data_IF_533989014562
#
_entry.id   IF_533989014562
#
_cell.length_a   1.000
_cell.length_b   1.000
_cell.length_c   1.000
_cell.angle_alpha   90.00
_cell.angle_beta   90.00
_cell.angle_gamma   90.00
#
_symmetry.space_group_name_H-M   'P 1'
#
loop_
_entity.id
_entity.type
_entity.pdbx_description
1 polymer ?
#
# COMPACT_ATOMS: atom_id res chain seq x y z
N UNK A 1 2.01 -7.21 -4.24
CA UNK A 1 0.99 -8.13 -5.47
C UNK A 1 0.83 -9.29 -4.87
N UNK A 2 1.82 -10.38 -5.30
CA UNK A 2 2.26 -11.71 -5.42
C UNK A 2 2.30 -12.21 -3.65
N UNK A 3 2.55 -11.25 -2.75
CA UNK A 3 2.58 -12.01 -1.78
C UNK A 3 1.18 -11.48 -0.39
N UNK A 4 0.30 -10.89 -1.09
CA UNK A 4 -0.68 -10.86 -0.93
C UNK A 4 -1.45 -12.00 -1.30
N UNK A 5 -1.76 -12.11 -2.22
CA UNK A 5 -2.30 -13.41 -3.24
C UNK A 5 -1.60 -14.72 -2.43
N UNK A 6 -0.39 -15.12 -2.21
CA UNK A 6 0.53 -15.89 -1.64
C UNK A 6 -0.60 -15.97 0.23
N UNK A 7 -0.79 -15.04 0.58
CA UNK A 7 -0.74 -14.64 2.15
C UNK A 7 -2.47 -15.52 1.98
N UNK A 8 -3.12 -15.00 0.69
CA UNK A 8 -4.75 -15.51 0.52
C UNK A 8 -5.18 -17.08 -0.07
N UNK A 9 -3.71 -17.73 0.00
CA UNK A 9 -3.74 -19.02 -0.35
C UNK A 9 -3.22 -19.51 -1.82
N UNK A 10 -2.84 -18.68 -2.84
CA UNK A 10 -2.15 -18.85 -4.11
C UNK A 10 -0.76 -19.70 -3.91
N UNK A 11 -0.32 -20.19 -4.68
CA UNK A 11 0.91 -20.83 -4.40
C UNK A 11 1.59 -19.65 -5.33
N UNK A 12 2.37 -19.34 -5.15
CA UNK A 12 3.82 -18.23 -6.00
C UNK A 12 4.94 -19.09 -6.12
N UNK A 13 5.10 -19.13 -7.54
CA UNK A 13 6.41 -19.67 -8.18
C UNK A 13 7.57 -18.19 -8.46
N UNK A 14 8.22 -18.10 -8.26
CA UNK A 14 9.09 -16.45 -8.18
C UNK A 14 10.29 -16.98 -8.99
N UNK A 15 10.21 -16.52 -10.34
CA UNK A 15 11.50 -16.82 -11.28
C UNK A 15 12.18 -15.26 -11.46
N UNK A 16 13.22 -15.73 -11.02
CA UNK A 16 14.90 -15.20 -10.35
C UNK A 16 15.57 -14.91 -11.94
N UNK A 17 16.56 -14.12 -11.73
CA UNK A 17 17.79 -13.95 -12.32
C UNK A 17 19.00 -14.80 -11.54
N UNK A 18 19.48 -15.91 -12.79
CA UNK A 18 20.38 -16.66 -11.88
C UNK A 18 21.85 -15.80 -11.61
N UNK A 19 22.15 -14.80 -12.00
CA UNK A 19 22.92 -13.48 -11.36
C UNK A 19 22.41 -12.44 -10.72
N UNK A 20 22.51 -13.29 -8.92
CA UNK A 20 22.04 -12.75 -7.86
C UNK A 20 20.71 -12.65 -7.67
N UNK A 21 19.70 -12.93 -8.67
CA UNK A 21 18.35 -13.06 -7.93
C UNK A 21 17.57 -11.69 -8.21
N UNK A 22 16.67 -11.44 -7.55
CA UNK A 22 15.68 -10.19 -7.47
C UNK A 22 16.67 -8.84 -6.62
N UNK A 23 16.70 -7.85 -7.01
CA UNK A 23 17.75 -6.53 -7.09
C UNK A 23 17.44 -6.07 -5.07
N UNK A 24 16.28 -6.69 -4.65
CA UNK A 24 15.84 -6.45 -3.17
C UNK A 24 16.56 -6.95 -2.34
N UNK A 25 17.04 -8.80 -2.87
CA UNK A 25 18.16 -9.19 -1.98
C UNK A 25 18.99 -8.29 -1.24
N UNK A 26 19.51 -7.34 -2.05
CA UNK A 26 20.48 -6.71 -1.89
C UNK A 26 20.18 -5.30 -0.80
N UNK A 27 19.30 -4.96 -1.14
CA UNK A 27 18.43 -3.86 0.10
C UNK A 27 18.55 -4.04 1.55
N UNK A 28 18.69 -3.38 2.19
CA UNK A 28 18.44 -3.34 3.45
C UNK A 28 17.10 -2.74 4.31
N UNK A 29 17.42 -3.37 5.16
CA UNK A 29 17.93 -3.74 6.27
C UNK A 29 18.41 -5.03 6.18
N UNK A 30 19.59 -6.06 7.14
CA UNK A 30 20.04 -6.97 6.85
C UNK A 30 19.57 -7.57 8.35
N UNK A 31 19.14 -9.22 8.15
CA UNK A 31 19.45 -10.08 9.57
C UNK A 31 20.34 -11.17 9.04
N UNK A 32 21.89 -11.29 9.90
CA UNK A 32 22.43 -12.81 9.08
C UNK A 32 22.69 -12.14 7.69
N UNK A 33 23.01 -11.14 6.75
CA UNK A 33 23.49 -11.01 5.65
C UNK A 33 22.61 -11.03 4.67
N UNK A 34 20.99 -11.09 5.11
CA UNK A 34 19.85 -11.67 4.39
C UNK A 34 19.10 -10.18 4.38
N UNK A 35 18.54 -9.97 2.98
CA UNK A 35 17.34 -8.37 2.71
C UNK A 35 16.27 -8.77 4.19
N UNK A 36 15.98 -8.14 5.22
CA UNK A 36 14.65 -8.29 5.83
C UNK A 36 13.75 -7.34 4.92
N UNK A 37 13.77 -6.56 3.84
CA UNK A 37 13.18 -6.18 3.39
C UNK A 37 13.19 -7.14 2.20
N UNK A 38 13.63 -7.88 1.50
CA UNK A 38 13.71 -9.11 0.52
C UNK A 38 12.24 -9.90 1.16
N UNK A 39 12.87 -10.47 2.63
CA UNK A 39 12.57 -11.73 3.00
C UNK A 39 10.33 -11.06 3.22
N UNK A 40 10.53 -9.60 4.08
CA UNK A 40 8.82 -9.61 4.12
C UNK A 40 8.32 -9.54 3.19
N UNK A 41 8.42 -9.56 1.68
CA UNK A 41 7.63 -8.87 1.02
C UNK A 41 7.66 -10.89 -0.12
N UNK A 42 8.58 -11.70 0.73
CA UNK A 42 8.89 -12.82 -0.39
C UNK A 42 8.50 -14.20 0.22
N UNK A 43 7.92 -14.17 1.88
CA UNK A 43 7.43 -15.14 2.48
C UNK A 43 6.55 -15.89 1.79
N UNK A 44 6.53 -17.10 1.85
CA UNK A 44 5.67 -18.28 1.21
C UNK A 44 5.61 -18.07 -0.05
N UNK A 45 6.40 -18.15 -0.57
CA UNK A 45 6.41 -17.86 -2.07
C UNK A 45 8.02 -19.25 -2.43
N UNK A 46 7.78 -19.61 -3.51
CA UNK A 46 9.06 -20.36 -4.04
C UNK A 46 9.56 -20.20 -4.75
N UNK A 47 10.80 -20.37 -5.10
CA UNK A 47 12.36 -19.69 -6.18
C UNK A 47 12.78 -20.60 -6.99
N UNK A 48 12.81 -20.28 -8.13
CA UNK A 48 13.65 -20.92 -9.26
C UNK A 48 14.56 -19.76 -10.12
N UNK A 49 15.57 -20.12 -10.57
CA UNK A 49 16.59 -19.20 -11.46
C UNK A 49 16.87 -19.27 -12.45
N UNK A 50 16.33 -18.34 -13.57
CA UNK A 50 16.10 -18.89 -15.10
C UNK A 50 16.50 -17.70 -15.37
N UNK A 51 17.38 -17.54 -16.78
CA UNK A 51 17.85 -17.29 -17.98
C UNK A 51 16.82 -16.87 -18.85
N UNK A 52 15.85 -16.14 -18.88
CA UNK A 52 14.60 -16.27 -19.52
C UNK A 52 15.09 -15.87 -21.41
N UNK A 53 16.34 -15.70 -21.47
CA UNK A 53 16.67 -15.20 -22.63
C UNK A 53 17.59 -16.83 -23.08
N UNK A 54 17.72 -17.72 -22.55
CA UNK A 54 18.06 -18.85 -22.89
C UNK A 54 17.14 -19.79 -23.19
N UNK A 55 17.30 -20.51 -24.64
CA UNK A 55 15.78 -21.28 -24.51
C UNK A 55 15.89 -22.56 -23.76
N UNK A 56 16.73 -23.02 -23.13
CA UNK A 56 16.35 -23.80 -22.37
C UNK A 56 15.70 -23.37 -21.12
N UNK A 57 16.15 -22.54 -20.21
CA UNK A 57 15.47 -21.86 -19.02
C UNK A 57 14.14 -21.49 -19.76
N UNK A 58 14.03 -20.95 -21.30
CA UNK A 58 12.37 -20.79 -21.31
C UNK A 58 11.72 -21.76 -21.69
N UNK A 59 12.27 -22.76 -21.73
CA UNK A 59 11.36 -23.91 -22.31
C UNK A 59 11.23 -24.40 -20.86
N UNK A 60 11.35 -24.24 -19.47
CA UNK A 60 11.15 -24.69 -18.24
C UNK A 60 10.46 -23.45 -17.88
N UNK A 61 10.29 -22.64 -18.35
CA UNK A 61 9.57 -21.62 -17.84
C UNK A 61 8.13 -21.83 -18.65
N UNK A 62 7.71 -21.50 -20.02
CA UNK A 62 6.62 -22.15 -20.10
C UNK A 62 6.09 -23.34 -20.10
N UNK A 63 6.80 -24.40 -19.68
CA UNK A 63 5.91 -25.70 -18.73
C UNK A 63 5.57 -25.03 -17.84
N UNK A 64 6.60 -24.66 -17.07
CA UNK A 64 5.69 -23.61 -15.68
C UNK A 64 4.57 -23.08 -15.96
N UNK A 65 4.67 -22.53 -17.01
CA UNK A 65 3.25 -21.34 -17.52
C UNK A 65 1.99 -22.21 -18.03
N UNK A 66 2.25 -23.62 -18.93
CA UNK A 66 1.28 -24.55 -18.65
C UNK A 66 -0.01 -24.88 -17.80
N UNK A 67 0.26 -24.92 -16.39
CA UNK A 67 0.08 -25.18 -15.49
C UNK A 67 -0.45 -23.99 -14.11
N UNK A 68 -0.01 -22.89 -15.07
CA UNK A 68 -0.22 -21.27 -14.43
C UNK A 68 -1.36 -20.56 -14.15
N UNK A 69 -2.18 -20.40 -13.36
CA UNK A 69 -3.21 -19.31 -13.71
C UNK A 69 -3.02 -17.91 -14.23
N UNK A 70 -1.85 -17.70 -13.79
CA UNK A 70 -1.31 -15.91 -13.62
C UNK A 70 -0.20 -15.70 -13.70
N UNK A 71 0.38 -15.02 -15.13
CA UNK A 71 1.43 -14.61 -14.78
C UNK A 71 1.69 -12.80 -14.20
N UNK A 72 2.03 -13.01 -13.53
CA UNK A 72 2.61 -11.40 -12.67
C UNK A 72 4.02 -11.06 -13.35
N UNK A 73 4.26 -9.36 -13.96
CA UNK A 73 5.52 -9.25 -14.45
C UNK A 73 5.45 -7.76 -13.84
N UNK A 74 6.38 -7.25 -13.72
CA UNK A 74 7.21 -6.28 -13.48
C UNK A 74 8.18 -5.34 -14.11
N UNK A 75 8.57 -5.64 -15.29
CA UNK A 75 9.89 -5.11 -16.43
C UNK A 75 9.24 -3.85 -17.16
N UNK A 76 10.08 -2.96 -17.61
CA UNK A 76 10.12 -1.81 -18.51
C UNK A 76 8.94 -2.85 -19.42
N UNK A 77 7.76 -2.14 -20.27
CA UNK A 77 7.61 -2.51 -21.05
C UNK A 77 7.78 -3.25 -22.66
N UNK A 78 7.87 -3.79 -22.94
CA UNK A 78 8.58 -4.59 -24.24
C UNK A 78 9.56 -5.25 -23.83
N UNK A 79 10.10 -5.69 -22.56
CA UNK A 79 11.12 -6.33 -22.27
C UNK A 79 11.11 -7.85 -22.39
N UNK A 80 9.19 -8.12 -22.10
CA UNK A 80 9.24 -9.75 -22.04
C UNK A 80 8.80 -9.91 -23.68
N UNK A 81 8.37 -8.88 -24.23
CA UNK A 81 8.15 -9.18 -25.93
C UNK A 81 9.44 -9.05 -26.61
N UNK A 82 10.73 -8.47 -26.07
CA UNK A 82 11.86 -8.91 -26.92
C UNK A 82 12.10 -10.38 -26.36
N UNK A 83 11.64 -10.75 -25.41
CA UNK A 83 12.06 -12.46 -25.56
C UNK A 83 11.06 -13.41 -25.70
N UNK A 84 10.27 -13.33 -26.62
CA UNK A 84 8.93 -13.78 -27.08
C UNK A 84 8.00 -14.13 -26.03
N UNK A 85 7.53 -13.52 -24.66
CA UNK A 85 7.09 -14.02 -23.68
C UNK A 85 5.94 -12.76 -23.05
N UNK A 86 5.94 -12.11 -24.21
CA UNK A 86 4.45 -10.86 -24.22
C UNK A 86 3.38 -11.70 -24.32
N UNK A 87 1.87 -10.94 -23.80
CA UNK A 87 1.29 -11.38 -23.70
C UNK A 87 0.69 -11.59 -25.25
N UNK A 88 1.16 -11.27 -26.13
CA UNK A 88 0.78 -11.85 -27.87
C UNK A 88 1.16 -12.81 -27.94
N UNK A 89 2.43 -12.83 -27.52
CA UNK A 89 2.92 -14.58 -27.53
C UNK A 89 2.83 -15.81 -27.21
N UNK A 90 2.03 -15.41 -25.51
CA UNK A 90 1.71 -15.91 -24.70
C UNK A 90 0.17 -16.53 -24.91
N UNK A 91 -0.76 -15.65 -25.28
CA UNK A 91 -2.28 -15.76 -24.98
C UNK A 91 -2.84 -16.85 -25.87
N UNK A 92 -2.69 -17.21 -26.89
CA UNK A 92 -2.84 -18.23 -27.96
C UNK A 92 -1.99 -20.04 -27.74
N UNK A 93 -0.97 -19.46 -27.05
CA UNK A 93 -0.87 -20.84 -26.09
C UNK A 93 -1.26 -21.07 -25.19
N UNK A 94 -1.95 -20.13 -24.16
CA UNK A 94 -2.62 -20.53 -23.04
C UNK A 94 -3.67 -19.19 -22.65
N UNK A 95 -4.85 -20.08 -23.16
CA UNK A 95 -6.05 -18.99 -23.77
C UNK A 95 -6.44 -18.67 -22.51
N UNK A 96 -6.00 -19.82 -20.75
CA UNK A 96 -6.81 -19.28 -19.78
C UNK A 96 -5.92 -18.19 -18.90
N UNK A 97 -4.81 -18.28 -19.10
CA UNK A 97 -3.33 -17.55 -18.54
C UNK A 97 -4.22 -15.97 -18.41
N UNK A 98 -4.28 -15.58 -17.07
CA UNK A 98 -4.12 -13.75 -16.63
C UNK A 98 -2.88 -13.45 -17.08
N UNK A 99 -2.27 -12.58 -17.71
CA UNK A 99 -1.62 -11.83 -17.45
C UNK A 99 -1.61 -10.38 -17.48
N UNK A 100 -0.99 -10.05 -15.73
CA UNK A 100 -1.11 -8.74 -14.72
C UNK A 100 0.64 -8.29 -15.47
N UNK A 101 0.58 -7.22 -16.22
CA UNK A 101 1.77 -6.16 -15.96
C UNK A 101 1.24 -5.16 -15.21
N UNK A 102 2.19 -4.89 -14.39
CA UNK A 102 2.42 -3.34 -13.35
C UNK A 102 3.80 -3.00 -13.91
N UNK A 103 3.57 -1.52 -14.62
CA UNK A 103 4.90 -0.50 -14.82
C UNK A 103 4.32 1.12 -14.17
N UNK A 104 5.50 1.92 -14.37
CA UNK A 104 5.69 2.87 -14.54
C UNK A 104 4.34 3.80 -14.68
N UNK A 105 4.56 3.68 -15.90
CA UNK A 105 3.67 4.61 -16.70
C UNK A 105 2.53 3.52 -17.75
N UNK A 106 2.33 2.64 -17.47
CA UNK A 106 1.38 1.39 -18.22
C UNK A 106 1.92 1.30 -19.66
N UNK A 107 1.34 0.24 -20.09
CA UNK A 107 1.91 -0.08 -21.52
C UNK A 107 1.62 0.45 -22.82
N UNK A 108 0.64 1.56 -22.90
CA UNK A 108 0.24 2.70 -23.61
C UNK A 108 0.91 4.21 -23.23
N UNK A 109 0.60 4.99 -23.98
CA UNK A 109 0.47 6.16 -24.02
C UNK A 109 1.94 7.10 -24.28
N UNK A 110 2.42 8.31 -23.91
CA UNK A 110 3.73 8.81 -24.55
C UNK A 110 4.49 8.65 -23.76
N UNK A 111 5.00 8.03 -22.36
CA UNK A 111 5.43 7.58 -21.02
C UNK A 111 5.96 6.18 -20.91
N UNK A 112 5.24 5.34 -21.56
CA UNK A 112 5.00 4.08 -21.80
C UNK A 112 7.02 3.09 -21.38
N UNK A 113 7.84 4.13 -22.39
CA UNK A 113 9.40 3.62 -22.45
C UNK A 113 10.30 4.42 -21.47
N UNK A 114 9.38 4.85 -20.70
CA UNK A 114 10.40 5.49 -19.58
C UNK A 114 10.59 4.84 -18.04
N UNK A 115 12.03 4.69 -17.70
CA UNK A 115 11.64 3.73 -16.20
C UNK A 115 11.44 5.00 -15.50
N UNK A 116 10.44 4.52 -14.45
CA UNK A 116 10.12 5.10 -13.28
C UNK A 116 10.31 4.36 -12.03
N UNK A 117 10.28 4.47 -10.68
CA UNK A 117 10.32 3.97 -9.54
C UNK A 117 9.36 5.06 -8.64
N UNK A 118 9.39 4.59 -7.78
CA UNK A 118 8.48 5.21 -6.36
C UNK A 118 8.04 6.86 -6.35
N UNK A 119 9.34 7.19 -5.72
CA UNK A 119 9.34 8.66 -5.98
C UNK A 119 8.90 9.55 -6.76
N UNK A 120 9.08 8.86 -8.39
CA UNK A 120 9.16 9.88 -9.48
C UNK A 120 7.71 9.68 -9.64
N UNK A 121 6.48 8.87 -9.11
CA UNK A 121 5.52 8.99 -9.90
C UNK A 121 4.78 9.44 -8.46
N UNK A 122 5.18 9.36 -7.42
CA UNK A 122 4.62 10.23 -6.22
C UNK A 122 4.61 11.77 -6.73
N UNK A 123 5.94 12.33 -7.92
CA UNK A 123 6.45 13.82 -8.11
C UNK A 123 4.93 13.78 -9.53
N UNK A 124 5.15 13.20 -9.99
CA UNK A 124 4.28 13.15 -11.61
C UNK A 124 2.76 12.79 -11.37
N UNK A 125 2.25 12.11 -10.54
CA UNK A 125 1.36 12.25 -10.01
C UNK A 125 0.38 12.91 -9.37
N UNK A 126 0.98 14.00 -8.50
CA UNK A 126 0.72 14.71 -8.06
C UNK A 126 0.30 15.06 -6.49
N UNK A 127 0.85 13.85 -6.12
CA UNK A 127 0.37 13.00 -4.30
C UNK A 127 1.63 14.20 -3.93
N UNK A 128 2.87 14.30 -4.38
CA UNK A 128 4.00 15.31 -3.24
C UNK A 128 2.90 16.56 -3.24
N UNK A 129 2.42 16.97 -4.61
CA UNK A 129 1.89 18.98 -4.59
C UNK A 129 0.94 18.71 -3.19
N UNK A 130 0.36 17.63 -2.80
CA UNK A 130 -0.75 17.94 -1.55
C UNK A 130 -0.22 17.18 -0.35
N UNK A 131 1.26 17.08 -0.34
CA UNK A 131 1.16 15.98 0.87
C UNK A 131 2.95 17.38 2.03
N UNK A 132 2.76 17.23 2.77
CA UNK A 132 3.34 18.24 3.74
C UNK A 132 2.79 19.26 4.13
N UNK A 133 3.80 20.33 4.87
CA UNK A 133 3.09 21.47 5.14
C UNK A 133 3.21 22.58 4.39
N UNK A 134 2.40 23.54 4.04
CA UNK A 134 2.32 25.06 3.78
C UNK A 134 4.17 25.69 3.45
N UNK A 135 4.32 26.23 2.50
CA UNK A 135 5.27 26.91 1.98
C UNK A 135 7.26 25.53 2.54
N UNK A 136 6.83 24.85 2.39
CA UNK A 136 7.77 23.72 2.60
C UNK A 136 8.46 23.21 1.17
N UNK A 137 9.49 23.02 1.37
CA UNK A 137 9.85 21.68 0.13
C UNK A 137 8.85 20.84 -0.29
N UNK A 138 9.17 20.10 -1.30
CA UNK A 138 8.08 19.13 -1.56
C UNK A 138 8.08 17.83 -1.22
N UNK A 139 7.22 17.39 -0.58
CA UNK A 139 7.74 16.38 0.50
C UNK A 139 6.84 15.01 0.29
N UNK A 140 7.94 13.61 -0.09
CA UNK A 140 7.25 12.41 -0.51
C UNK A 140 6.51 11.60 0.68
N UNK A 141 5.44 10.81 0.36
CA UNK A 141 4.64 9.95 1.43
C UNK A 141 6.16 8.99 1.92
N UNK A 142 5.91 8.87 3.07
CA UNK A 142 7.36 7.98 3.88
C UNK A 142 7.26 6.46 3.47
N UNK A 143 6.27 5.87 2.54
CA UNK A 143 6.96 4.81 2.34
C UNK A 143 6.49 4.74 0.41
N UNK A 144 6.55 3.89 0.06
CA UNK A 144 6.65 3.39 -1.71
C UNK A 144 5.12 3.16 -1.63
N UNK A 145 4.35 4.14 -1.48
CA UNK A 145 3.06 4.27 -2.13
C UNK A 145 2.78 3.68 -3.16
N UNK A 146 3.75 4.44 -4.33
CA UNK A 146 3.17 4.40 -5.58
C UNK A 146 3.81 2.56 -6.17
N UNK A 147 4.57 2.07 -5.80
CA UNK A 147 4.60 0.71 -5.99
C UNK A 147 3.18 -0.09 -5.09
N UNK A 148 2.78 0.44 -3.89
CA UNK A 148 2.11 -0.42 -2.93
C UNK A 148 0.74 -0.69 -3.76
N UNK A 149 0.51 0.89 -3.80
CA UNK A 149 -0.93 1.16 -4.72
C UNK A 149 -1.10 0.27 -6.07
N UNK A 150 -0.02 0.39 -6.90
CA UNK A 150 0.03 -0.43 -8.26
C UNK A 150 -0.34 -2.25 -7.46
N UNK A 151 0.42 -2.09 -6.91
CA UNK A 151 0.40 -3.87 -6.18
C UNK A 151 -0.79 -4.18 -5.33
N UNK A 152 -1.48 -3.31 -5.43
CA UNK A 152 -3.30 -3.65 -4.77
C UNK A 152 -4.01 -3.72 -5.72
N UNK A 153 -3.76 -2.59 -6.61
CA UNK A 153 -4.78 -2.51 -7.86
C UNK A 153 -4.59 -3.50 -8.99
N UNK A 154 -3.02 -4.69 -9.05
CA UNK A 154 -2.90 -5.67 -9.81
C UNK A 154 -3.67 -6.88 -8.79
N UNK A 155 -3.49 -6.74 -7.61
CA UNK A 155 -3.69 -7.86 -7.02
C UNK A 155 -5.83 -7.82 -7.00
N UNK A 156 -6.32 -6.84 -6.93
CA UNK A 156 -7.73 -6.54 -7.42
C UNK A 156 -7.91 -6.85 -9.14
N UNK A 157 -7.21 -6.32 -9.95
CA UNK A 157 -7.28 -7.01 -11.10
C UNK A 157 -7.35 -8.41 -11.51
N UNK A 158 -6.74 -9.41 -10.48
CA UNK A 158 -6.40 -10.22 -10.79
C UNK A 158 -7.12 -10.70 -10.25
N UNK A 159 -7.79 -10.83 -9.33
CA UNK A 159 -8.74 -11.80 -8.28
C UNK A 159 -10.10 -11.44 -9.63
N UNK A 160 -10.45 -10.12 -9.92
CA UNK A 160 -11.93 -9.73 -10.67
C UNK A 160 -11.18 -10.65 -12.15
N UNK A 161 -10.03 -10.73 -13.08
CA UNK A 161 -9.78 -11.44 -14.07
C UNK A 161 -10.13 -13.37 -14.01
N UNK A 162 -9.90 -13.93 -12.36
CA UNK A 162 -10.26 -14.87 -12.19
C UNK A 162 -11.54 -14.97 -12.14
N UNK A 163 -12.24 -14.23 -11.22
CA UNK A 163 -13.43 -14.37 -11.16
C UNK A 163 -14.25 -14.54 -12.83
N UNK A 164 -14.04 -13.30 -13.77
CA UNK A 164 -14.11 -13.30 -14.78
C UNK A 164 -13.85 -14.62 -16.13
N UNK A 165 -12.71 -15.23 -15.31
CA UNK A 165 -12.16 -16.25 -16.05
C UNK A 165 -13.30 -17.57 -15.78
N UNK A 166 -14.14 -17.83 -14.58
CA UNK A 166 -15.07 -18.62 -13.99
C UNK A 166 -16.00 -18.93 -15.40
N UNK A 167 -16.77 -17.63 -15.83
CA UNK A 167 -17.52 -17.62 -16.49
C UNK A 167 -17.18 -17.43 -18.07
N UNK A 168 -16.10 -17.07 -18.33
CA UNK A 168 -15.43 -16.69 -19.89
C UNK A 168 -14.92 -17.94 -20.33
N UNK A 169 -14.37 -18.86 -19.13
CA UNK A 169 -13.37 -19.80 -19.83
C UNK A 169 -12.18 -19.39 -20.27
N UNK A 170 -11.71 -17.83 -20.41
CA UNK A 170 -10.63 -17.09 -20.99
C UNK A 170 -9.59 -16.16 -20.28
N UNK A 171 -8.68 -16.25 -20.55
CA UNK A 171 -7.61 -15.53 -19.59
C UNK A 171 -8.07 -14.05 -20.36
N UNK A 172 -6.78 -13.00 -19.79
CA UNK A 172 -7.09 -11.72 -20.09
C UNK A 172 -5.48 -11.08 -19.70
N UNK A 173 -5.72 -10.08 -20.35
CA UNK A 173 -4.02 -9.34 -19.88
C UNK A 173 -4.48 -7.94 -19.07
N UNK A 174 -3.90 -7.59 -18.31
CA UNK A 174 -4.12 -6.47 -17.36
C UNK A 174 -2.94 -5.83 -17.05
N UNK A 175 -3.34 -4.20 -17.39
CA UNK A 175 -2.39 -3.64 -17.72
C UNK A 175 -2.44 -2.78 -16.11
N UNK A 176 -1.23 -2.35 -15.65
CA UNK A 176 -1.51 -1.63 -14.12
C UNK A 176 -0.62 -0.14 -14.68
N UNK A 177 -0.73 0.84 -14.18
CA UNK A 177 0.26 2.13 -14.14
C UNK A 177 0.62 2.64 -12.62
N UNK A 178 1.52 2.43 -12.45
CA UNK A 178 1.84 3.45 -11.15
C UNK A 178 1.86 4.44 -11.25
N UNK A 179 1.50 5.71 -12.35
CA UNK A 179 1.26 6.95 -12.25
C UNK A 179 -0.27 6.99 -12.33
N UNK A 180 -0.73 6.04 -12.91
CA UNK A 180 -2.58 6.35 -12.56
C UNK A 180 -3.35 5.43 -11.52
N UNK A 181 -1.92 4.59 -10.56
CA UNK A 181 -2.46 4.46 -9.34
C UNK A 181 -2.60 5.78 -8.77
N UNK A 182 -1.95 6.81 -8.69
CA UNK A 182 -1.62 7.97 -7.80
C UNK A 182 -2.99 8.91 -8.23
N UNK A 183 -3.14 8.96 -9.26
CA UNK A 183 -4.11 9.81 -10.03
C UNK A 183 -5.23 9.29 -9.01
N UNK A 184 -5.49 7.65 -8.97
CA UNK A 184 -6.56 7.42 -8.58
C UNK A 184 -6.71 7.46 -7.28
N UNK A 185 -6.05 7.38 -6.12
CA UNK A 185 -6.02 7.51 -4.93
C UNK A 185 -5.97 9.19 -4.27
N UNK A 186 -5.81 10.44 -5.36
CA UNK A 186 -5.77 11.78 -5.10
C UNK A 186 -7.27 12.01 -5.08
N UNK A 187 -8.57 11.21 -4.90
CA UNK A 187 -9.64 11.41 -4.71
C UNK A 187 -10.70 12.88 -4.72
N UNK A 188 -10.32 13.40 -3.49
CA UNK A 188 -10.30 14.44 -3.44
C UNK A 188 -9.54 16.02 -3.99
N UNK A 189 -8.59 16.00 -3.97
CA UNK A 189 -7.42 16.43 -4.73
C UNK A 189 -7.78 17.13 -6.53
N UNK A 190 -8.66 15.76 -6.74
CA UNK A 190 -8.72 15.80 -8.28
C UNK A 190 -10.10 16.29 -8.54
N UNK A 191 -11.37 15.96 -7.80
CA UNK A 191 -12.46 16.70 -7.19
C UNK A 191 -12.43 18.16 -7.56
N UNK A 192 -11.85 18.71 -6.35
CA UNK A 192 -11.44 20.16 -6.29
C UNK A 192 -11.12 20.52 -7.38
N UNK A 193 -10.03 20.54 -7.53
CA UNK A 193 -9.14 21.01 -9.11
C UNK A 193 -10.40 20.61 -10.61
N UNK A 194 -10.79 19.67 -10.46
CA UNK A 194 -11.74 19.66 -11.66
C UNK A 194 -13.54 20.13 -11.41
N UNK A 195 -14.04 20.44 -10.00
CA UNK A 195 -14.95 21.34 -9.99
C UNK A 195 -15.10 22.66 -9.82
N UNK A 196 -14.01 23.48 -9.25
CA UNK A 196 -13.36 24.65 -8.80
C UNK A 196 -12.30 25.17 -9.41
N UNK A 197 -11.44 24.29 -10.34
CA UNK A 197 -10.17 24.73 -11.11
C UNK A 197 -9.72 25.04 -9.65
N UNK A 198 -9.79 24.93 -8.63
CA UNK A 198 -8.94 24.78 -7.39
C UNK A 198 -7.69 24.34 -7.57
N UNK A 199 -6.25 24.72 -7.70
CA UNK A 199 -5.13 23.86 -7.24
C UNK A 199 -4.83 23.57 -5.44
N UNK A 200 -5.03 21.83 -5.49
CA UNK A 200 -4.87 21.86 -3.53
C UNK A 200 -3.22 22.42 -4.09
N UNK A 201 -3.03 22.35 -2.51
CA UNK A 201 -1.77 22.82 -1.42
C UNK A 201 -1.98 21.73 -0.57
N UNK A 202 0.02 21.96 0.08
CA UNK A 202 -0.22 21.15 1.15
C UNK A 202 -0.86 21.93 2.79
N UNK A 203 -1.51 20.98 3.38
CA UNK A 203 -2.16 21.67 4.67
C UNK A 203 -1.49 20.95 5.90
N UNK A 204 -0.43 20.41 5.46
CA UNK A 204 0.05 19.68 6.98
C UNK A 204 -1.06 18.87 7.43
N UNK A 205 -1.41 18.29 8.62
CA UNK A 205 -2.48 17.02 9.25
C UNK A 205 -3.75 17.61 9.00
N UNK A 206 -4.25 18.68 8.46
CA UNK A 206 -5.52 19.22 8.09
C UNK A 206 -6.40 18.71 6.62
N UNK A 207 -7.43 18.63 7.41
CA UNK A 207 -8.73 18.24 5.82
C UNK A 207 -9.11 19.20 5.61
N UNK A 208 -8.85 19.44 4.44
CA UNK A 208 -9.45 20.36 3.16
C UNK A 208 -10.64 20.98 3.56
N UNK A 209 -11.76 20.11 3.93
CA UNK A 209 -13.28 20.32 3.76
C UNK A 209 -13.95 19.96 4.90
N UNK A 210 -13.01 19.47 5.98
CA UNK A 210 -13.71 19.30 7.31
C UNK A 210 -13.15 20.25 8.17
N UNK A 211 -13.68 20.39 9.44
CA UNK A 211 -13.24 20.91 10.65
C UNK A 211 -13.90 20.64 11.89
N UNK A 212 -13.27 20.73 13.01
CA UNK A 212 -11.82 20.44 13.26
C UNK A 212 -11.45 19.13 12.44
N UNK A 213 -10.52 18.96 12.18
CA UNK A 213 -10.11 17.47 11.55
C UNK A 213 -8.45 17.68 11.16
N UNK A 214 -7.83 17.65 12.27
CA UNK A 214 -6.60 17.60 12.00
C UNK A 214 -5.98 17.12 13.54
N UNK A 215 -4.61 17.90 13.34
CA UNK A 215 -3.38 17.28 14.49
C UNK A 215 -3.29 18.58 15.29
N UNK A 216 -3.59 18.49 16.67
CA UNK A 216 -3.52 19.57 17.79
C UNK A 216 -2.34 19.38 18.76
N UNK A 217 -1.85 20.44 19.58
CA UNK A 217 -1.07 20.18 20.33
C UNK A 217 -1.38 20.16 21.90
N UNK A 218 -1.01 19.33 22.22
CA UNK A 218 -1.45 18.78 23.80
C UNK A 218 -0.30 19.37 24.65
N UNK A 219 -0.48 18.52 25.99
CA UNK A 219 1.03 19.15 26.86
C UNK A 219 2.30 18.53 26.47
N UNK A 220 2.01 17.14 26.36
CA UNK A 220 3.46 16.21 25.98
C UNK A 220 3.56 15.74 23.99
N UNK A 221 2.54 16.16 23.15
CA UNK A 221 2.67 15.44 22.18
C UNK A 221 1.62 16.29 21.12
N UNK A 222 0.83 15.44 20.24
CA UNK A 222 -0.10 15.81 19.65
C UNK A 222 -1.10 14.87 19.60
N UNK A 223 -2.23 14.94 19.51
CA UNK A 223 -3.49 14.45 19.07
C UNK A 223 -3.81 14.38 17.87
N UNK A 224 -4.60 13.47 17.04
CA UNK A 224 -5.57 13.70 16.07
C UNK A 224 -7.01 13.48 16.83
N UNK A 225 -7.44 15.17 16.01
CA UNK A 225 -9.29 14.86 16.36
C UNK A 225 -10.05 15.21 15.27
N UNK A 226 -11.09 14.51 14.99
CA UNK A 226 -11.85 14.40 13.82
C UNK A 226 -13.22 14.44 14.29
N UNK A 227 -13.94 15.94 14.60
CA UNK A 227 -15.19 16.00 14.56
C UNK A 227 -15.55 16.37 13.42
N UNK A 228 -16.22 16.02 12.42
CA UNK A 228 -16.63 16.33 11.23
C UNK A 228 -17.91 16.84 10.89
N UNK A 229 -18.65 16.62 11.85
CA UNK A 229 -20.19 17.28 11.56
C UNK A 229 -20.53 18.21 13.20
N UNK A 230 -21.71 18.46 13.19
CA UNK A 230 -21.69 19.93 14.08
C UNK A 230 -22.15 19.03 15.33
N UNK A 231 -22.91 17.50 15.71
CA UNK A 231 -22.94 16.72 16.79
C UNK A 231 -21.71 16.61 17.43
N UNK A 232 -20.56 15.92 16.57
CA UNK A 232 -19.36 15.98 17.22
C UNK A 232 -18.97 16.72 17.62
N UNK A 233 -18.59 18.26 16.89
CA UNK A 233 -17.94 19.52 17.41
C UNK A 233 -18.87 20.24 18.90
N UNK A 234 -20.36 19.70 18.89
CA UNK A 234 -20.36 20.24 20.16
C UNK A 234 -20.54 19.62 21.71
N UNK A 235 -20.17 18.28 20.63
CA UNK A 235 -19.87 17.06 21.94
C UNK A 235 -18.31 17.54 22.08
N UNK A 236 -17.45 17.68 21.36
CA UNK A 236 -16.13 18.09 21.32
C UNK A 236 -15.91 19.79 22.49
N UNK A 237 -16.67 20.23 21.88
CA UNK A 237 -16.71 21.94 22.65
C UNK A 237 -16.99 21.58 23.95
N UNK A 238 -17.91 20.34 24.52
CA UNK A 238 -18.58 20.02 25.87
C UNK A 238 -17.40 19.48 26.70
N UNK A 239 -16.62 18.37 25.97
CA UNK A 239 -15.86 17.79 26.13
C UNK A 239 -14.53 18.66 26.44
N UNK A 240 -13.69 19.53 25.72
CA UNK A 240 -12.88 20.56 26.15
C UNK A 240 -13.05 22.16 26.63
N UNK A 241 -14.55 22.32 27.34
CA UNK A 241 -15.42 23.67 27.67
C UNK A 241 -14.94 24.46 27.11
N UNK A 242 -15.45 24.75 25.91
CA UNK A 242 -15.53 25.44 24.87
C UNK A 242 -17.09 25.97 24.52
N UNK A 243 -17.83 26.27 25.68
CA UNK A 243 -19.29 26.84 25.66
C UNK A 243 -19.19 28.04 24.53
N UNK A 244 -18.07 28.52 24.92
CA UNK A 244 -18.44 30.22 24.18
C UNK A 244 -18.36 29.72 22.48
N UNK A 245 -17.50 29.19 22.30
CA UNK A 245 -17.16 28.57 20.61
C UNK A 245 -18.13 27.50 20.40
N UNK A 246 -18.41 27.31 20.80
CA UNK A 246 -20.16 26.16 20.44
C UNK A 246 -21.48 27.16 20.18
N UNK A 247 -21.55 28.55 20.32
CA UNK A 247 -22.38 29.59 20.41
C UNK A 247 -22.11 30.84 19.25
N UNK A 248 -20.56 30.66 18.94
CA UNK A 248 -19.74 31.67 18.32
C UNK A 248 -20.25 31.43 16.71
N UNK A 249 -20.81 32.14 16.34
CA UNK A 249 -21.36 32.15 14.70
C UNK A 249 -20.07 31.89 13.41
N UNK A 250 -18.53 32.34 13.99
CA UNK A 250 -17.77 31.51 13.08
C UNK A 250 -17.50 30.42 13.34
N UNK A 251 -18.21 29.38 13.95
CA UNK A 251 -17.87 27.96 14.17
C UNK A 251 -19.24 27.27 14.16
N UNK A 252 -20.55 27.91 13.70
CA UNK A 252 -21.82 27.16 13.94
C UNK A 252 -22.09 26.13 12.62
N UNK A 253 -21.32 26.53 11.68
CA UNK A 253 -21.40 25.60 10.36
C UNK A 253 -20.18 24.79 10.18
N UNK A 254 -19.92 23.70 9.58
CA UNK A 254 -18.47 23.53 9.05
C UNK A 254 -17.79 24.04 8.30
N UNK A 255 -18.79 24.93 6.87
CA UNK A 255 -18.13 25.60 6.29
C UNK A 255 -17.39 27.04 6.96
N UNK A 256 -18.40 27.44 7.83
CA UNK A 256 -17.61 28.49 9.09
C UNK A 256 -15.97 28.24 9.84
N UNK A 257 -16.71 27.05 10.48
CA UNK A 257 -14.98 26.19 10.75
C UNK A 257 -13.98 26.66 9.82
N UNK A 258 -14.21 25.71 8.67
CA UNK A 258 -13.16 25.28 8.13
C UNK A 258 -12.50 27.53 7.74
N UNK A 259 -13.28 28.42 7.02
CA UNK A 259 -13.14 29.52 6.79
C UNK A 259 -11.96 29.76 8.22
N UNK A 260 -12.65 29.97 9.50
CA UNK A 260 -11.85 30.24 10.72
C UNK A 260 -11.28 29.07 11.05
N UNK A 261 -10.58 28.01 10.04
CA UNK A 261 -10.02 26.57 11.68
C UNK A 261 -8.24 27.23 12.37
N UNK A 262 -7.85 28.19 11.57
CA UNK A 262 -6.45 29.29 12.20
C UNK A 262 -6.92 29.44 13.74
N UNK A 263 -8.05 30.19 13.48
CA UNK A 263 -8.55 30.98 15.20
C UNK A 263 -9.32 29.68 15.97
N UNK A 264 -9.41 28.89 15.34
CA UNK A 264 -10.37 27.74 16.09
C UNK A 264 -9.25 26.63 16.88
N UNK A 265 -8.41 26.46 16.30
CA UNK A 265 -7.24 25.69 16.31
C UNK A 265 -6.23 26.53 17.49
N UNK A 266 -6.07 27.25 17.44
CA UNK A 266 -5.83 27.73 18.73
C UNK A 266 -6.67 28.35 19.90
N UNK A 267 -7.61 28.51 19.70
CA UNK A 267 -8.65 27.91 20.69
C UNK A 267 -8.23 27.01 21.79
N UNK A 268 -8.89 25.63 20.98
CA UNK A 268 -8.56 23.89 20.97
C UNK A 268 -7.03 23.68 21.53
N UNK A 269 -6.14 24.27 21.24
CA UNK A 269 -5.27 23.84 21.76
C UNK A 269 -4.46 24.33 22.93
N UNK A 270 -5.49 25.71 23.20
CA UNK A 270 -5.01 26.43 24.47
C UNK A 270 -5.37 25.61 25.53
N UNK A 271 -7.15 24.94 25.08
CA UNK A 271 -7.70 23.89 26.20
C UNK A 271 -6.78 22.39 26.36
N UNK A 272 -6.33 22.38 25.06
CA UNK A 272 -5.93 20.90 25.31
C UNK A 272 -4.07 20.63 25.90
N UNK A 273 -3.31 21.74 25.71
CA UNK A 273 -2.39 22.00 26.63
C UNK A 273 -1.75 21.19 28.11
N UNK A 274 -3.39 21.57 28.95
CA UNK A 274 -3.42 21.34 29.91
C UNK A 274 -3.45 19.57 30.80
N UNK A 275 -3.53 19.03 29.82
CA UNK A 275 -3.27 17.40 30.00
C UNK A 275 -2.81 17.11 28.68
N UNK A 276 -2.03 15.70 29.21
CA UNK A 276 -1.26 14.45 28.32
C UNK A 276 -2.12 14.35 27.15
N UNK A 277 -1.24 13.54 25.98
CA UNK A 277 -2.38 13.03 25.23
C UNK A 277 -3.26 11.55 25.25
N UNK A 278 -2.43 11.20 26.14
CA UNK A 278 -3.28 9.81 26.69
C UNK A 278 -4.41 10.07 27.07
N UNK A 279 -4.69 11.22 28.49
CA UNK A 279 -5.70 11.57 29.42
C UNK A 279 -6.73 11.92 28.51
N UNK A 280 -6.58 12.94 27.42
CA UNK A 280 -7.49 13.45 26.48
C UNK A 280 -7.82 12.31 25.33
N UNK A 281 -7.03 11.71 24.85
CA UNK A 281 -7.33 10.40 24.28
C UNK A 281 -8.62 9.52 25.33
N UNK A 282 -8.16 9.01 26.01
CA UNK A 282 -9.17 8.53 27.42
C UNK A 282 -10.83 9.31 27.70
N UNK A 283 -10.42 10.35 27.84
CA UNK A 283 -11.74 11.43 27.81
C UNK A 283 -12.23 11.82 26.48
N UNK A 284 -11.79 11.81 25.51
CA UNK A 284 -12.83 11.99 23.87
C UNK A 284 -13.05 10.92 23.45
N UNK A 285 -12.46 9.12 24.38
CA UNK A 285 -13.37 8.63 23.46
C UNK A 285 -14.33 7.64 24.34
N UNK A 286 -14.43 8.25 25.39
CA UNK A 286 -15.69 8.16 26.52
C UNK A 286 -16.97 8.91 26.09
N UNK A 287 -16.75 10.10 25.11
CA UNK A 287 -17.74 10.98 24.66
C UNK A 287 -17.81 10.35 23.13
N UNK A 288 -17.06 9.47 22.90
CA UNK A 288 -17.39 8.64 21.32
C UNK A 288 -16.79 9.80 20.13
N UNK A 289 -16.04 10.90 20.36
CA UNK A 289 -15.16 10.95 19.63
C UNK A 289 -14.37 11.03 19.26
N UNK A 290 -14.33 10.73 17.57
CA UNK A 290 -12.83 10.34 16.67
C UNK A 290 -11.59 10.78 17.25
N UNK A 291 -10.90 10.43 17.95
CA UNK A 291 -9.44 10.69 17.75
C UNK A 291 -8.16 9.94 18.14
N UNK A 292 -6.98 10.15 18.24
CA UNK A 292 -6.27 9.06 18.75
C UNK A 292 -4.34 10.02 18.65
N UNK A 293 -3.26 9.48 19.30
CA UNK A 293 -2.19 9.74 19.31
C UNK A 293 -1.45 9.63 17.86
N UNK A 294 -0.16 10.32 17.75
CA UNK A 294 0.63 9.90 16.91
C UNK A 294 1.28 9.09 16.87
N UNK A 295 1.19 7.85 16.80
CA UNK A 295 2.00 6.69 17.42
C UNK A 295 3.65 6.87 16.12
N UNK A 296 5.16 6.36 16.62
CA UNK A 296 5.68 6.45 15.89
C UNK A 296 5.76 4.43 15.41
N UNK A 297 6.33 3.94 14.68
CA UNK A 297 6.45 2.52 14.18
C UNK A 297 6.52 1.76 15.59
N UNK A 298 7.23 1.71 16.27
CA UNK A 298 7.41 0.81 17.75
C UNK A 298 5.81 0.95 18.37
N UNK A 299 5.42 2.05 18.50
CA UNK A 299 4.08 2.07 18.95
C UNK A 299 3.12 1.55 18.50
N UNK A 300 3.06 2.24 17.29
CA UNK A 300 2.17 1.14 16.48
C UNK A 300 2.10 -0.43 16.39
N UNK A 301 3.65 -1.04 16.28
CA UNK A 301 3.92 -2.14 16.40
C UNK A 301 3.52 -2.98 17.50
N UNK A 302 3.46 -2.47 18.78
CA UNK A 302 3.22 -2.83 20.24
C UNK A 302 1.60 -2.52 20.26
N UNK A 303 1.04 -1.54 19.66
CA UNK A 303 -0.50 -1.61 19.57
C UNK A 303 -1.46 -2.78 20.08
N UNK A 304 -2.19 -2.82 21.31
CA UNK A 304 -3.13 -3.71 21.42
C UNK A 304 -4.04 -4.32 20.24
N UNK A 305 -4.40 -3.35 19.70
CA UNK A 305 -5.24 -3.38 18.13
C UNK A 305 -4.66 -4.29 17.24
N UNK A 306 -3.39 -3.74 16.60
CA UNK A 306 -2.44 -4.39 15.70
C UNK A 306 -1.81 -5.83 16.09
N UNK A 307 -1.81 -6.89 17.92
CA UNK A 307 -1.58 -7.43 17.90
C UNK A 307 -2.55 -8.74 17.86
N UNK A 308 -4.26 -7.43 18.83
CA UNK A 308 -5.40 -8.88 18.47
C UNK A 308 -5.83 -8.86 17.00
N UNK A 309 -5.56 -8.50 15.67
CA UNK A 309 -5.54 -8.77 14.41
C UNK A 309 -4.57 -9.36 13.70
N UNK A 310 -3.61 -9.56 14.55
CA UNK A 310 -2.49 -10.80 13.85
C UNK A 310 -1.91 -9.70 13.04
N UNK A 311 -1.79 -8.47 12.59
CA UNK A 311 -0.87 -7.55 12.32
C UNK A 311 0.52 -8.02 12.11
N UNK A 312 1.22 -8.34 13.20
CA UNK A 312 2.87 -8.84 12.85
C UNK A 312 2.95 -10.42 13.40
N UNK A 313 3.21 -10.95 12.02
CA UNK A 313 3.01 -12.29 11.92
C UNK A 313 5.14 -13.00 11.82
N UNK A 314 4.72 -13.76 12.66
CA UNK A 314 6.38 -14.71 12.46
C UNK A 314 5.90 -15.13 11.08
N UNK A 315 7.55 -15.21 10.67
CA UNK A 315 7.86 -16.26 9.32
C UNK A 315 9.42 -16.75 9.23
N UNK A 316 9.79 -17.27 8.60
CA UNK A 316 11.05 -18.34 8.95
C UNK A 316 12.03 -17.91 7.59
N UNK A 317 13.43 -17.64 8.15
CA UNK A 317 14.33 -18.02 6.84
C UNK A 317 15.56 -19.13 7.15
N UNK A 318 15.66 -19.87 6.47
CA UNK A 318 16.76 -20.84 7.08
C UNK A 318 18.02 -20.55 7.43
N UNK A 319 18.75 -19.49 7.19
CA UNK A 319 19.59 -18.14 7.44
C UNK A 319 19.57 -17.64 8.26
N UNK A 320 19.01 -16.72 8.26
CA UNK A 320 18.34 -15.44 8.97
C UNK A 320 17.43 -15.87 10.38
N UNK A 321 16.67 -17.06 10.64
CA UNK A 321 16.19 -17.44 11.44
C UNK A 321 14.71 -17.17 11.23
N UNK A 322 13.86 -17.07 12.60
CA UNK A 322 12.69 -16.30 12.72
C UNK A 322 12.55 -15.08 12.84
N UNK A 323 11.64 -14.38 12.32
CA UNK A 323 11.73 -12.98 12.17
C UNK A 323 10.01 -12.31 12.15
N UNK A 324 9.77 -11.03 11.89
CA UNK A 324 8.62 -10.57 12.06
C UNK A 324 8.42 -9.80 10.76
N UNK A 325 6.90 -10.37 10.38
CA UNK A 325 6.39 -8.91 9.16
C UNK A 325 5.46 -8.37 9.69
N UNK A 326 5.05 -7.54 8.37
CA UNK A 326 3.45 -7.25 8.23
C UNK A 326 2.42 -8.20 8.01
N UNK A 327 1.49 -8.19 8.58
CA UNK A 327 0.68 -9.30 8.46
C UNK A 327 -0.56 -8.96 7.59
N UNK A 328 -1.48 -9.48 6.93
CA UNK A 328 -2.76 -9.63 5.81
C UNK A 328 -3.55 -8.91 6.58
N UNK A 329 -3.88 -7.87 5.72
CA UNK A 329 -5.35 -6.83 6.95
C UNK A 329 -6.83 -7.53 6.36
N UNK A 330 -6.90 -8.48 5.05
CA UNK A 330 -7.79 -9.15 4.47
C UNK A 330 -8.07 -10.33 5.74
N UNK A 331 -8.88 -10.09 6.11
CA UNK A 331 -9.39 -11.42 7.02
C UNK A 331 -10.95 -11.93 6.48
N UNK A 332 -10.76 -12.96 6.09
CA UNK A 332 -11.87 -13.85 5.51
C UNK A 332 -12.59 -14.96 6.34
N UNK A 333 -13.28 -15.19 7.02
CA UNK A 333 -14.35 -16.08 8.27
C UNK A 333 -14.03 -17.80 7.47
N UNK A 334 -13.97 -17.92 6.31
CA UNK A 334 -13.66 -19.13 6.39
C UNK A 334 -12.11 -19.70 6.42
N UNK A 335 -10.92 -18.70 6.67
CA UNK A 335 -9.98 -18.77 6.70
C UNK A 335 -9.39 -18.61 7.72
N UNK A 336 -8.18 -19.57 8.36
CA UNK A 336 -7.54 -19.51 9.57
C UNK A 336 -6.69 -18.15 9.27
N UNK A 337 -6.41 -17.21 9.94
CA UNK A 337 -5.58 -15.91 10.13
C UNK A 337 -4.18 -16.36 11.47
N UNK A 338 -3.96 -17.37 11.08
CA UNK A 338 -2.61 -17.98 11.32
C UNK A 338 -1.63 -16.49 11.50
N UNK A 339 -0.79 -16.84 12.90
CA UNK A 339 0.41 -15.94 12.96
C UNK A 339 1.68 -16.18 12.13
N UNK A 340 1.51 -17.66 12.26
CA UNK A 340 2.78 -18.36 11.57
C UNK A 340 2.25 -18.10 9.97
N UNK A 341 3.43 -17.48 8.90
CA UNK A 341 3.14 -17.49 6.90
C UNK A 341 4.77 -18.54 6.78
N UNK A 342 4.28 -18.16 5.66
CA UNK A 342 5.44 -19.34 5.12
C UNK A 342 6.75 -19.07 4.68
N UNK A 343 7.86 -20.27 4.85
CA UNK A 343 9.32 -19.85 4.72
C UNK A 343 9.14 -18.34 3.85
N UNK A 344 10.13 -18.26 3.75
CA UNK A 344 11.04 -17.01 2.92
C UNK A 344 11.99 -17.93 2.01
N UNK A 345 12.21 -18.28 0.41
CA UNK A 345 12.98 -18.94 -0.03
C UNK A 345 14.84 -18.51 -0.45
N UNK A 346 15.54 -19.10 -0.45
CA UNK A 346 17.18 -18.76 -0.79
C UNK A 346 16.64 -18.53 -2.07
N UNK A 347 17.39 -17.85 -2.87
CA UNK A 347 17.58 -17.88 -4.57
C UNK A 347 17.86 -19.41 -5.21
N UNK A 348 17.01 -19.72 -6.00
CA UNK A 348 16.93 -21.07 -6.86
C UNK A 348 16.93 -22.24 -5.59
N UNK A 349 15.98 -22.24 -4.69
CA UNK A 349 16.00 -23.05 -3.92
C UNK A 349 14.73 -23.82 -4.40
N UNK A 350 14.22 -23.72 -4.82
CA UNK A 350 13.08 -25.26 -5.04
C UNK A 350 13.27 -25.28 -6.46
N UNK A 351 14.23 -25.48 -7.34
CA UNK A 351 14.16 -25.89 -8.61
C UNK A 351 14.04 -26.90 -8.73
N UNK A 352 14.63 -27.53 -8.21
CA UNK A 352 14.51 -29.51 -8.39
C UNK A 352 13.06 -30.04 -8.01
N UNK A 353 12.14 -29.33 -7.38
CA UNK A 353 10.99 -29.75 -6.58
C UNK A 353 10.37 -29.28 -8.24
N UNK A 354 10.61 -28.15 -8.63
CA UNK A 354 9.69 -27.42 -9.63
C UNK A 354 10.12 -27.81 -10.68
N UNK A 355 11.17 -27.97 -11.46
CA UNK A 355 11.29 -29.03 -12.75
C UNK A 355 11.12 -30.24 -12.85
N UNK A 356 10.98 -31.31 -11.73
CA UNK A 356 10.39 -32.44 -10.98
C UNK A 356 8.99 -32.41 -11.70
N UNK A 357 8.43 -31.24 -11.48
CA UNK A 357 6.95 -31.41 -11.81
C UNK A 357 6.02 -31.04 -12.50
N UNK A 358 7.07 -30.00 -12.83
CA UNK A 358 6.21 -29.38 -14.15
C UNK A 358 6.93 -29.62 -15.70
N UNK A 359 8.19 -29.95 -15.41
CA UNK A 359 9.09 -30.82 -17.01
C UNK A 359 8.85 -32.19 -16.59
N UNK A 360 8.76 -32.95 -16.31
CA UNK A 360 8.56 -34.45 -15.94
C UNK A 360 7.65 -35.08 -17.02
#
# INVERSE_FOLDING_TARGET
CTMILSDLGARVIKVESPNGGDDSRKFGPFIKENSAYFMSLNRGKESIALNLKNSEDKKIFLNILNKTDVLVENFKPGTLEKWGLGWKDLRDKFPKLIYASASGFGQTGPLKELPAYDMVVQGMGGLMSVTGHPQTEPTRVGTSIGDITAALFTTIGINSALYDREKTGKGMFIDVSMLDCQIAILENAIARYLSKNEIPQPMGSRHPSIAPFEAFKTKDSYIIIAAGNDKLFEKLCNALDMKAELNNEKFKTNALRCKNMDELKLIMEKKLKVLNTKDWTQKLEKDKIPCGPIFNIKDAVENPQIKARNMIINTFHKVAGDFKAAGNPIKMSSYADSLKRGDVPDLDENREKIIKEFCS
#
